data_IF_734478041559
#
_entry.id   IF_734478041559
#
_cell.length_a   1.000
_cell.length_b   1.000
_cell.length_c   1.000
_cell.angle_alpha   90.00
_cell.angle_beta   90.00
_cell.angle_gamma   90.00
#
_symmetry.space_group_name_H-M   'P 1'
#
loop_
_entity.id
_entity.type
_entity.pdbx_description
1 polymer ?
#
# COMPACT_ATOMS: atom_id res chain seq x y z
N UNK A 1 4.83 -4.84 6.15
CA UNK A 1 5.11 -4.79 4.71
C UNK A 1 6.69 -3.79 4.83
N UNK A 2 7.67 -4.88 4.02
CA UNK A 2 8.75 -4.26 4.38
C UNK A 2 8.76 -2.02 3.49
N UNK A 3 7.93 -1.67 3.32
CA UNK A 3 7.86 -0.60 2.68
C UNK A 3 7.42 0.69 3.65
N UNK A 4 7.14 -0.15 4.92
CA UNK A 4 6.72 0.95 6.09
C UNK A 4 7.96 1.56 6.85
N UNK A 5 9.23 0.82 6.77
CA UNK A 5 10.28 1.68 7.15
C UNK A 5 11.17 2.74 7.26
N UNK A 6 10.54 3.17 5.52
CA UNK A 6 11.19 4.48 5.08
C UNK A 6 10.66 4.51 4.06
N UNK A 7 10.26 5.78 3.48
CA UNK A 7 10.18 7.24 4.35
C UNK A 7 9.79 7.26 6.07
N UNK A 8 9.88 7.70 6.99
CA UNK A 8 9.21 7.73 8.66
C UNK A 8 8.34 8.83 8.56
N UNK A 9 7.06 7.93 9.06
CA UNK A 9 5.54 8.68 9.55
C UNK A 9 4.73 8.60 7.88
N UNK A 10 5.26 7.10 7.65
CA UNK A 10 4.22 6.43 6.40
C UNK A 10 2.62 6.45 6.75
N UNK A 11 1.77 7.13 6.28
CA UNK A 11 0.38 7.03 6.47
C UNK A 11 -0.52 5.99 5.27
N UNK A 12 -0.47 4.73 5.74
CA UNK A 12 -1.21 4.00 4.71
C UNK A 12 -2.75 4.74 4.14
N UNK A 13 -3.47 4.69 3.25
CA UNK A 13 -4.86 5.14 3.18
C UNK A 13 -5.21 4.38 1.98
N UNK A 14 -6.65 5.05 1.78
CA UNK A 14 -7.31 4.79 0.37
C UNK A 14 -7.39 2.78 0.00
N UNK A 15 -7.40 1.93 0.92
CA UNK A 15 -7.34 0.46 0.49
C UNK A 15 -8.48 0.00 0.01
N UNK A 16 -8.23 -0.71 -0.97
CA UNK A 16 -9.66 -1.13 -2.38
C UNK A 16 -9.39 -2.75 -2.22
N UNK A 17 -10.35 -3.40 -2.47
CA UNK A 17 -10.55 -4.55 -3.09
C UNK A 17 -10.58 -5.04 -4.40
N UNK A 18 -9.85 -5.81 -5.11
CA UNK A 18 -9.80 -6.17 -6.86
C UNK A 18 -10.92 -7.56 -6.52
N UNK A 19 -12.16 -7.13 -6.88
CA UNK A 19 -12.79 -8.43 -6.73
C UNK A 19 -12.72 -9.41 -7.99
N UNK A 20 -12.71 -8.56 -9.32
CA UNK A 20 -12.20 -9.07 -10.43
C UNK A 20 -10.57 -9.98 -9.96
N UNK A 21 -9.77 -9.35 -9.78
CA UNK A 21 -8.41 -10.37 -9.73
C UNK A 21 -7.98 -11.12 -8.50
N UNK A 22 -9.58 -11.21 -7.40
CA UNK A 22 -9.25 -11.98 -6.47
C UNK A 22 -9.69 -13.56 -6.97
N UNK A 23 -9.57 -14.22 -5.74
CA UNK A 23 -10.25 -15.71 -5.72
C UNK A 23 -10.71 -15.97 -4.66
N UNK A 24 -11.37 -16.59 -4.44
CA UNK A 24 -12.29 -17.66 -3.56
C UNK A 24 -11.91 -17.49 -2.01
N UNK A 25 -10.75 -17.65 -2.42
CA UNK A 25 -9.44 -17.72 -1.08
C UNK A 25 -9.11 -16.81 -0.59
N UNK A 26 -8.40 -15.80 -1.40
CA UNK A 26 -8.03 -14.51 -1.16
C UNK A 26 -8.17 -13.32 -2.09
N UNK A 27 -8.05 -12.27 -1.70
CA UNK A 27 -8.63 -10.90 -1.93
C UNK A 27 -7.02 -10.03 -1.98
N UNK A 28 -7.14 -9.94 -3.21
CA UNK A 28 -6.00 -8.72 -3.87
C UNK A 28 -6.30 -7.72 -3.03
N UNK A 29 -5.80 -6.99 -2.33
CA UNK A 29 -6.08 -5.29 -1.34
C UNK A 29 -4.74 -4.33 -2.42
N UNK A 30 -5.15 -3.06 -2.82
CA UNK A 30 -4.15 -2.16 -2.76
C UNK A 30 -4.70 -1.12 -1.75
N UNK A 31 -3.73 -0.40 -2.17
CA UNK A 31 -3.51 0.80 -0.77
C UNK A 31 -2.31 1.76 -1.17
N UNK A 32 -2.46 3.16 -0.85
CA UNK A 32 -1.46 4.27 -1.36
C UNK A 32 -1.23 4.45 0.17
N UNK A 33 -0.12 5.09 0.07
CA UNK A 33 0.87 5.39 0.93
C UNK A 33 1.13 7.03 0.86
N UNK A 34 1.27 7.89 1.97
CA UNK A 34 1.78 9.19 1.75
C UNK A 34 2.82 9.29 3.33
N UNK A 35 3.55 10.49 3.03
CA UNK A 35 3.98 10.27 4.31
C UNK A 35 3.99 11.90 4.72
N UNK A 36 4.34 12.28 5.99
CA UNK A 36 3.68 13.78 7.05
C UNK A 36 4.30 14.88 6.16
N UNK A 37 5.50 14.53 5.73
CA UNK A 37 6.71 15.67 5.07
C UNK A 37 6.58 15.51 3.16
N UNK A 38 5.37 14.97 3.00
CA UNK A 38 5.45 14.62 1.22
C UNK A 38 6.26 15.28 0.16
N UNK A 39 5.90 16.61 0.64
CA UNK A 39 7.08 17.33 -0.54
C UNK A 39 8.40 17.20 -0.41
N UNK A 40 9.06 16.71 0.18
CA UNK A 40 10.24 17.16 0.70
C UNK A 40 10.91 15.55 0.39
N UNK A 41 10.19 14.35 0.94
CA UNK A 41 10.00 12.89 0.96
C UNK A 41 9.90 12.73 -0.45
N UNK A 42 9.20 13.34 -1.13
CA UNK A 42 8.73 12.37 -2.77
C UNK A 42 9.98 12.40 -3.60
N UNK A 43 10.83 13.18 -2.88
CA UNK A 43 12.23 13.46 -4.08
C UNK A 43 13.23 12.32 -3.66
N UNK A 44 13.25 12.11 -2.45
CA UNK A 44 14.38 11.08 -1.94
C UNK A 44 13.29 9.80 -2.16
N UNK A 45 12.36 9.76 -2.29
CA UNK A 45 11.48 8.34 -2.62
C UNK A 45 10.33 8.80 -3.20
N UNK A 46 10.63 8.60 -4.48
CA UNK A 46 10.02 8.75 -5.72
C UNK A 46 8.61 7.37 -5.58
N UNK A 47 9.32 6.38 -5.12
CA UNK A 47 8.32 5.23 -4.51
C UNK A 47 7.38 5.07 -3.93
N UNK A 48 7.58 6.09 -2.44
CA UNK A 48 6.80 5.93 -1.60
C UNK A 48 4.87 6.46 -1.84
N UNK A 49 5.02 7.35 -3.53
CA UNK A 49 3.46 7.46 -3.49
C UNK A 49 2.58 7.17 -5.26
N UNK A 50 2.90 5.53 -4.63
CA UNK A 50 2.16 4.49 -5.58
C UNK A 50 1.33 3.59 -4.75
N UNK A 51 0.68 2.90 -6.00
CA UNK A 51 -0.02 1.93 -4.86
C UNK A 51 0.58 0.32 -4.99
N UNK A 52 0.32 0.14 -3.61
CA UNK A 52 1.18 -1.28 -3.28
C UNK A 52 0.07 -2.18 -2.83
N UNK A 53 0.32 -3.45 -2.99
CA UNK A 53 -0.76 -4.93 -3.37
C UNK A 53 -0.02 -5.78 -2.19
N UNK A 54 -0.81 -6.24 -1.79
CA UNK A 54 -0.96 -7.52 -0.63
C UNK A 54 -2.07 -8.50 -1.10
N UNK A 55 -1.63 -9.74 -0.86
CA UNK A 55 -3.10 -10.94 -0.67
C UNK A 55 -3.36 -11.05 1.10
N UNK A 56 -4.90 -10.87 0.70
CA UNK A 56 -5.54 -11.00 2.05
C UNK A 56 -5.94 -12.48 1.63
N UNK A 57 -5.71 -13.01 2.73
CA UNK A 57 -6.40 -14.62 2.83
C UNK A 57 -7.43 -14.46 3.92
N UNK A 58 -8.85 -14.86 3.30
CA UNK A 58 -10.19 -15.18 3.49
C UNK A 58 -11.00 -16.40 4.27
N UNK A 59 -10.07 -17.34 3.87
CA UNK A 59 -10.15 -18.77 4.00
C UNK A 59 -9.17 -19.67 4.35
N UNK A 60 -9.92 -21.09 4.79
CA UNK A 60 -9.00 -21.95 4.97
C UNK A 60 -8.46 -22.96 3.21
#
# INVERSE_FOLDING_TARGET
MPELSEPPGIIPYNAKAHPVLSTEKELLISYNTITMDYFNDILNYPHSYRPSFFWLKIGE
#
